data_IF_467961981509
#
_entry.id   IF_467961981509
#
_cell.length_a   1.000
_cell.length_b   1.000
_cell.length_c   1.000
_cell.angle_alpha   90.00
_cell.angle_beta   90.00
_cell.angle_gamma   90.00
#
_symmetry.space_group_name_H-M   'P 1'
#
loop_
_entity.id
_entity.type
_entity.pdbx_description
1 polymer ?
#
# COMPACT_ATOMS: atom_id res chain seq x y z
N UNK A 1 -29.92 -34.32 6.12
CA UNK A 1 -29.64 -33.29 6.77
C UNK A 1 -28.25 -32.70 6.12
N UNK A 2 -28.60 -31.86 5.17
CA UNK A 2 -26.73 -31.17 3.96
C UNK A 2 -26.68 -29.73 5.28
N UNK A 3 -25.41 -30.06 5.60
CA UNK A 3 -24.95 -28.91 6.46
C UNK A 3 -23.55 -28.22 4.85
N UNK A 4 -24.53 -27.33 4.26
CA UNK A 4 -23.36 -26.84 3.25
C UNK A 4 -22.66 -25.43 4.28
N UNK A 5 -21.45 -26.04 4.76
CA UNK A 5 -20.36 -25.24 4.86
C UNK A 5 -19.86 -24.31 4.19
N UNK A 6 -20.36 -23.02 4.12
CA UNK A 6 -19.90 -22.31 3.40
C UNK A 6 -18.84 -21.45 3.81
N UNK A 7 -17.65 -21.83 3.98
CA UNK A 7 -16.41 -21.35 4.57
C UNK A 7 -16.52 -20.15 3.75
N UNK A 8 -16.87 -18.75 3.55
CA UNK A 8 -16.94 -17.32 3.21
C UNK A 8 -15.51 -17.14 3.35
N UNK A 9 -14.35 -16.92 2.93
CA UNK A 9 -13.08 -16.66 3.40
C UNK A 9 -13.50 -14.59 2.26
N UNK A 10 -14.35 -13.89 2.66
CA UNK A 10 -14.23 -13.04 2.24
C UNK A 10 -12.84 -11.69 2.24
N UNK A 11 -12.30 -12.08 1.25
CA UNK A 11 -11.08 -11.06 1.43
C UNK A 11 -11.47 -9.78 0.57
N UNK A 12 -11.06 -8.80 0.35
CA UNK A 12 -11.42 -7.11 0.14
C UNK A 12 -11.85 -7.38 -1.25
N UNK A 13 -11.70 -8.76 -2.56
CA UNK A 13 -11.86 -8.38 -3.57
C UNK A 13 -13.60 -8.66 -3.76
N UNK A 14 -14.00 -8.93 -2.61
CA UNK A 14 -15.51 -9.49 -2.39
C UNK A 14 -16.31 -8.18 -2.33
N UNK A 15 -15.96 -6.93 -1.91
CA UNK A 15 -16.54 -5.80 -1.68
C UNK A 15 -16.79 -5.25 -2.97
N UNK A 16 -16.16 -5.64 -4.43
CA UNK A 16 -16.36 -5.04 -5.57
C UNK A 16 -16.56 -5.91 -6.62
N UNK A 17 -17.16 -7.11 -6.12
CA UNK A 17 -17.70 -8.54 -6.14
C UNK A 17 -18.21 -9.05 -8.09
N UNK A 18 -18.53 -7.73 -8.50
CA UNK A 18 -18.55 -8.27 -9.77
C UNK A 18 -17.33 -8.36 -10.90
N UNK A 19 -16.83 -9.05 -11.67
CA UNK A 19 -15.96 -9.34 -12.76
C UNK A 19 -16.85 -8.28 -13.86
N UNK A 20 -16.10 -7.32 -13.95
CA UNK A 20 -16.50 -6.89 -14.74
C UNK A 20 -16.11 -6.79 -16.03
N UNK A 21 -16.85 -6.78 -17.32
CA UNK A 21 -16.34 -7.18 -18.63
C UNK A 21 -15.09 -6.01 -18.99
N UNK A 22 -13.83 -6.64 -19.13
CA UNK A 22 -12.32 -5.57 -19.13
C UNK A 22 -11.83 -5.36 -18.24
N UNK A 23 -12.66 -5.29 -16.91
CA UNK A 23 -11.58 -5.62 -15.48
C UNK A 23 -10.51 -7.04 -15.50
N UNK A 24 -9.08 -6.74 -15.39
CA UNK A 24 -8.61 -8.14 -14.91
C UNK A 24 -7.87 -8.01 -13.50
N UNK A 25 -8.43 -9.19 -13.51
CA UNK A 25 -7.51 -9.18 -11.70
C UNK A 25 -5.84 -9.98 -12.06
N UNK A 26 -4.97 -8.36 -11.45
CA UNK A 26 -3.26 -8.66 -11.27
C UNK A 26 -3.07 -10.05 -10.17
N UNK A 27 -1.61 -10.72 -10.71
CA UNK A 27 -1.01 -12.42 -9.93
C UNK A 27 -0.24 -10.87 -8.99
N UNK A 28 -0.20 -11.27 -7.83
CA UNK A 28 0.77 -10.93 -6.76
C UNK A 28 2.10 -10.78 -7.62
N UNK A 29 3.14 -11.40 -8.26
CA UNK A 29 3.97 -10.43 -9.17
C UNK A 29 3.86 -9.50 -9.96
N UNK A 30 2.76 -9.44 -10.80
CA UNK A 30 1.83 -8.27 -11.71
C UNK A 30 2.04 -7.09 -10.72
N UNK A 31 1.05 -7.25 -9.55
CA UNK A 31 0.69 -5.97 -8.12
C UNK A 31 2.65 -5.76 -7.96
N UNK A 32 3.27 -6.65 -7.28
CA UNK A 32 4.83 -6.52 -7.16
C UNK A 32 5.83 -5.21 -7.89
N UNK A 33 5.42 -6.24 -9.94
CA UNK A 33 5.94 -5.12 -10.46
C UNK A 33 5.50 -3.90 -10.78
N UNK A 34 4.48 -3.34 -10.67
CA UNK A 34 3.61 -2.14 -10.86
C UNK A 34 3.64 -1.35 -9.40
N UNK A 35 3.74 -1.68 -8.48
CA UNK A 35 4.21 -1.17 -7.33
C UNK A 35 5.53 -0.71 -7.47
N UNK A 36 6.33 -1.26 -8.39
CA UNK A 36 7.80 -0.66 -8.19
C UNK A 36 8.03 0.13 -9.16
N UNK A 37 7.20 0.29 -10.34
CA UNK A 37 7.45 0.85 -11.27
C UNK A 37 6.86 2.53 -11.35
N UNK A 38 6.44 2.87 -9.50
CA UNK A 38 6.41 4.16 -9.36
C UNK A 38 6.77 4.90 -7.95
N UNK A 39 6.53 6.37 -7.96
CA UNK A 39 7.54 6.56 -6.42
C UNK A 39 6.83 7.09 -5.60
N UNK A 40 5.31 7.74 -6.13
CA UNK A 40 4.38 8.19 -5.07
C UNK A 40 2.77 7.40 -5.40
N UNK A 41 2.43 6.82 -4.23
CA UNK A 41 1.46 6.52 -3.31
C UNK A 41 0.73 6.99 -2.05
N UNK A 42 -1.07 6.59 -1.86
CA UNK A 42 -1.25 7.19 -1.13
C UNK A 42 -1.74 5.87 0.10
N UNK A 43 -1.41 6.74 1.39
CA UNK A 43 -1.57 6.10 2.71
C UNK A 43 -2.89 5.94 3.12
N UNK A 44 -3.81 5.43 3.42
CA UNK A 44 -5.03 5.37 3.79
C UNK A 44 -4.71 5.71 5.52
N UNK A 45 -5.00 6.02 6.38
CA UNK A 45 -4.91 5.54 7.84
C UNK A 45 -6.01 6.68 8.68
N UNK A 46 -6.28 5.90 9.83
CA UNK A 46 -7.18 6.44 10.37
C UNK A 46 -6.69 7.52 12.21
N UNK A 47 -6.90 8.31 11.92
CA UNK A 47 -6.41 9.61 13.04
C UNK A 47 -7.69 10.12 13.58
N UNK A 48 -7.89 9.18 15.19
CA UNK A 48 -9.06 9.86 16.58
C UNK A 48 -10.37 9.26 15.24
N UNK A 49 -10.58 7.90 14.67
CA UNK A 49 -11.97 7.35 14.17
C UNK A 49 -11.77 7.98 12.74
N UNK A 50 -11.31 9.11 12.49
CA UNK A 50 -11.57 9.72 11.04
C UNK A 50 -10.51 9.08 9.88
N UNK A 51 -11.05 8.77 8.77
CA UNK A 51 -9.98 7.99 7.73
C UNK A 51 -9.49 9.64 7.00
N UNK A 52 -8.08 9.62 7.10
CA UNK A 52 -7.30 10.55 6.28
C UNK A 52 -6.59 9.84 5.21
N UNK A 53 -6.43 10.31 3.98
CA UNK A 53 -5.13 9.66 3.03
C UNK A 53 -4.74 11.12 2.32
N UNK A 54 -3.04 10.01 2.80
CA UNK A 54 -2.07 11.13 1.95
C UNK A 54 -1.06 10.34 1.40
N UNK A 55 -0.38 11.62 0.23
CA UNK A 55 0.45 11.17 -0.42
C UNK A 55 1.77 11.14 0.08
N UNK A 56 2.52 9.85 -0.24
CA UNK A 56 3.74 9.46 0.42
C UNK A 56 5.31 9.26 -0.69
N UNK A 57 6.07 9.66 -0.40
CA UNK A 57 6.87 8.70 -1.31
C UNK A 57 7.43 7.43 -1.05
N UNK A 58 7.51 6.37 -1.88
CA UNK A 58 7.76 5.09 -1.40
C UNK A 58 9.18 4.32 -2.19
N UNK A 59 9.12 3.37 -1.74
CA UNK A 59 9.58 2.27 -2.69
C UNK A 59 9.30 0.84 -1.97
N UNK A 60 10.21 -0.26 -2.74
CA UNK A 60 9.68 -1.77 -1.78
C UNK A 60 10.91 -2.01 -1.65
N UNK A 61 11.34 -3.22 -0.37
CA UNK A 61 12.21 -3.45 0.22
C UNK A 61 11.61 -4.66 0.49
N UNK A 62 11.88 -5.57 -0.14
CA UNK A 62 11.69 -7.14 0.00
C UNK A 62 10.62 -7.03 -0.24
N UNK A 63 9.65 -6.53 -1.07
CA UNK A 63 8.22 -6.77 -1.30
C UNK A 63 7.48 -5.55 -0.86
N UNK A 64 7.91 -5.11 0.32
CA UNK A 64 7.03 -4.69 1.64
C UNK A 64 7.24 -2.66 0.95
N UNK A 65 6.41 -2.10 1.08
CA UNK A 65 5.92 -1.13 0.85
C UNK A 65 6.81 -0.30 1.99
N UNK A 66 7.98 0.53 1.93
CA UNK A 66 8.66 1.98 2.54
C UNK A 66 8.43 2.84 2.38
N UNK A 67 8.16 3.91 3.24
CA UNK A 67 8.38 5.15 3.49
C UNK A 67 8.74 5.74 4.55
N UNK A 68 9.11 7.21 4.24
CA UNK A 68 9.55 8.40 5.71
C UNK A 68 8.72 9.15 6.01
N UNK A 69 8.60 8.69 7.53
CA UNK A 69 7.84 9.81 8.24
C UNK A 69 8.94 10.62 8.84
N UNK A 70 8.46 12.12 9.43
CA UNK A 70 8.94 12.78 10.30
C UNK A 70 8.76 12.39 11.90
N UNK A 71 9.85 11.65 12.59
CA UNK A 71 9.02 11.80 14.32
C UNK A 71 8.74 12.78 14.86
N UNK A 72 7.43 12.28 15.78
CA UNK A 72 6.46 13.33 16.17
C UNK A 72 5.23 14.07 15.53
N UNK A 73 5.11 13.95 14.38
CA UNK A 73 3.94 14.06 13.49
C UNK A 73 2.77 13.70 13.47
N UNK A 74 1.65 14.07 13.06
CA UNK A 74 0.65 13.05 13.36
C UNK A 74 0.16 12.05 12.02
N UNK A 75 0.92 11.97 11.17
CA UNK A 75 1.08 11.19 10.22
C UNK A 75 2.03 9.94 11.11
N UNK A 76 3.06 10.01 11.44
CA UNK A 76 3.98 9.08 12.23
C UNK A 76 3.31 8.49 13.60
N UNK A 77 2.80 9.09 14.02
CA UNK A 77 1.85 9.10 15.21
C UNK A 77 0.54 7.35 14.85
N UNK A 78 -0.04 7.98 13.61
CA UNK A 78 -1.46 7.61 13.63
C UNK A 78 -1.09 5.95 12.39
N UNK A 79 -0.08 6.25 12.12
CA UNK A 79 0.61 4.95 11.17
C UNK A 79 1.25 3.99 11.78
N UNK A 80 1.84 3.94 12.63
CA UNK A 80 3.01 3.22 13.44
C UNK A 80 1.94 2.33 14.25
N UNK A 81 1.73 0.80 13.73
CA UNK A 81 1.35 -0.15 14.70
C UNK A 81 -0.24 -0.18 14.43
N UNK A 82 -0.54 0.31 13.27
CA UNK A 82 -2.41 0.54 13.03
C UNK A 82 -2.23 -0.21 11.82
N UNK A 83 -3.34 -0.69 11.59
CA UNK A 83 -3.55 -1.16 9.47
C UNK A 83 -3.85 -0.16 9.22
N UNK A 84 -3.38 -0.26 7.89
CA UNK A 84 -3.08 0.63 6.84
C UNK A 84 -3.75 0.59 5.82
N UNK A 85 -3.99 1.23 4.56
CA UNK A 85 -3.94 1.20 3.23
C UNK A 85 -3.40 2.11 2.32
N UNK A 86 -2.93 1.26 1.67
CA UNK A 86 -1.39 1.76 0.68
C UNK A 86 -2.18 1.88 -0.76
N UNK A 87 -2.11 2.65 -1.26
CA UNK A 87 -2.63 2.76 -2.68
C UNK A 87 -1.79 3.34 -4.00
N UNK A 88 -1.76 2.52 -5.16
CA UNK A 88 -1.23 3.14 -6.33
C UNK A 88 -1.85 2.97 -7.60
N UNK A 89 -1.71 3.99 -8.23
CA UNK A 89 -2.58 3.74 -9.71
C UNK A 89 -1.79 4.84 -10.84
N UNK A 90 -2.19 4.29 -12.07
CA UNK A 90 -2.01 4.82 -13.13
C UNK A 90 -3.37 4.69 -14.37
N UNK A 91 -4.01 5.71 -14.15
CA UNK A 91 -4.82 5.83 -15.06
C UNK A 91 -4.51 6.79 -16.38
N UNK A 92 -5.06 6.04 -17.37
CA UNK A 92 -5.28 7.14 -18.83
C UNK A 92 -6.80 7.37 -19.11
N UNK A 93 -7.05 8.36 -18.67
CA UNK A 93 -8.53 8.87 -19.01
C UNK A 93 -9.07 8.75 -20.15
N UNK A 94 -8.16 8.87 -21.29
CA UNK A 94 -8.06 9.35 -22.77
C UNK A 94 -8.80 8.09 -23.09
N UNK A 95 -7.87 7.14 -22.85
CA UNK A 95 -8.08 5.63 -23.42
C UNK A 95 -9.03 4.90 -22.66
N UNK A 96 -9.30 5.21 -20.73
CA UNK A 96 -9.93 4.69 -20.04
C UNK A 96 -9.48 3.41 -19.97
N UNK A 97 -8.16 3.07 -19.93
CA UNK A 97 -7.27 2.27 -19.43
C UNK A 97 -6.30 2.63 -18.11
N UNK A 98 -5.81 1.58 -17.16
CA UNK A 98 -5.28 2.05 -16.06
C UNK A 98 -5.26 0.84 -15.23
N UNK A 99 -4.14 0.91 -14.45
CA UNK A 99 -4.87 -0.19 -13.16
C UNK A 99 -4.21 0.70 -11.93
N UNK A 100 -4.60 -0.20 -10.76
CA UNK A 100 -4.60 0.14 -9.49
C UNK A 100 -3.99 -1.06 -8.79
N UNK A 101 -2.81 -0.89 -7.50
CA UNK A 101 -2.56 -2.04 -6.61
C UNK A 101 -3.00 -1.13 -5.84
N UNK A 102 -3.36 -2.18 -4.43
CA UNK A 102 -4.01 -1.27 -2.83
C UNK A 102 -2.90 -2.86 -1.99
N UNK A 103 -2.55 -2.14 -1.12
CA UNK A 103 -1.98 -3.01 -0.09
C UNK A 103 -2.45 -2.89 1.12
N UNK A 104 -3.47 -4.00 2.26
CA UNK A 104 -3.58 -3.42 3.58
C UNK A 104 -2.43 -4.50 4.29
N UNK A 105 -2.10 -4.06 5.80
CA UNK A 105 -1.62 -4.68 6.88
C UNK A 105 -1.09 -3.39 7.90
N UNK A 106 -0.29 -3.93 8.72
CA UNK A 106 0.48 -3.25 9.45
C UNK A 106 1.35 -2.67 9.38
N UNK A 107 1.21 -1.52 9.69
CA UNK A 107 2.51 -0.36 9.08
C UNK A 107 3.38 -0.66 11.03
N UNK A 108 4.49 -0.67 10.62
CA UNK A 108 6.39 -0.84 11.36
C UNK A 108 6.71 -0.12 11.04
N UNK A 109 7.53 0.40 12.10
CA UNK A 109 8.92 1.01 12.38
C UNK A 109 10.16 0.00 11.85
N UNK A 110 10.64 0.53 10.71
CA UNK A 110 11.73 -0.33 10.82
C UNK A 110 13.21 0.20 11.35
N UNK A 111 13.03 -0.95 11.76
CA UNK A 111 14.09 -0.77 13.67
C UNK A 111 15.69 -1.34 13.57
N UNK A 112 15.85 -2.62 12.67
CA UNK A 112 17.06 -3.71 12.53
C UNK A 112 18.22 -2.79 11.49
N UNK A 113 19.10 -2.62 12.31
CA UNK A 113 20.30 -1.84 11.71
C UNK A 113 20.26 -2.10 10.30
N UNK A 114 20.41 -3.22 9.79
CA UNK A 114 20.71 -4.28 8.61
C UNK A 114 19.95 -3.14 7.79
N UNK A 115 18.71 -3.44 7.73
CA UNK A 115 16.99 -2.95 7.22
C UNK A 115 17.28 -1.48 7.61
N UNK A 116 17.56 -0.75 8.26
CA UNK A 116 17.48 0.87 8.19
C UNK A 116 18.88 1.32 7.19
N UNK A 117 19.66 0.81 7.24
CA UNK A 117 20.58 1.13 5.86
C UNK A 117 20.51 1.01 4.61
N UNK A 118 19.63 -0.54 4.59
CA UNK A 118 18.96 -0.26 3.22
C UNK A 118 18.06 0.33 3.25
N UNK A 119 17.04 0.96 3.71
CA UNK A 119 15.96 1.59 3.59
C UNK A 119 16.69 3.06 3.17
N UNK A 120 17.63 3.72 4.04
CA UNK A 120 18.65 4.61 3.40
C UNK A 120 19.17 4.72 2.14
N UNK A 121 19.40 3.49 1.58
CA UNK A 121 19.90 3.44 0.20
C UNK A 121 18.97 3.62 -1.09
N UNK A 122 17.44 3.34 -0.68
CA UNK A 122 16.44 3.91 -1.17
C UNK A 122 16.04 5.11 -1.85
N UNK A 123 15.66 5.48 -3.11
CA UNK A 123 15.61 6.59 -3.44
C UNK A 123 13.95 7.11 -2.65
N UNK A 124 14.09 7.12 -1.81
CA UNK A 124 13.17 7.78 -0.80
C UNK A 124 12.94 9.60 -1.11
N UNK A 125 12.93 10.24 -1.61
CA UNK A 125 12.67 11.54 -1.61
C UNK A 125 11.53 11.86 -0.87
N UNK A 126 11.76 13.11 0.22
CA UNK A 126 10.43 13.03 0.61
C UNK A 126 9.76 14.02 -0.11
N UNK A 127 8.18 14.29 0.09
CA UNK A 127 7.95 15.29 -0.67
C UNK A 127 8.14 16.53 -0.04
N UNK A 128 8.40 16.64 1.12
CA UNK A 128 8.95 17.87 2.32
C UNK A 128 9.90 17.31 2.79
N UNK A 129 10.97 18.14 2.86
CA UNK A 129 12.03 17.79 3.55
C UNK A 129 12.03 17.45 5.05
N UNK A 130 12.30 16.48 5.71
CA UNK A 130 12.33 15.64 6.92
C UNK A 130 12.96 15.86 7.95
N UNK A 131 13.24 16.53 8.97
CA UNK A 131 14.52 16.89 10.25
C UNK A 131 14.85 15.64 10.47
N UNK A 132 13.89 14.61 11.19
CA UNK A 132 13.96 13.30 11.76
C UNK A 132 13.43 12.19 11.35
N UNK A 133 13.63 11.17 10.30
CA UNK A 133 13.32 10.13 9.70
C UNK A 133 13.16 9.33 10.66
N UNK A 134 12.22 8.38 10.19
CA UNK A 134 11.77 7.00 10.56
C UNK A 134 11.16 6.97 9.35
N UNK A 135 12.00 5.23 9.47
CA UNK A 135 11.49 4.68 8.42
C UNK A 135 9.84 3.18 8.36
N UNK A 136 8.85 3.29 7.72
CA UNK A 136 8.01 2.72 8.43
C UNK A 136 7.43 1.93 6.79
N UNK A 137 7.40 0.45 7.03
CA UNK A 137 7.22 -0.64 6.21
C UNK A 137 5.85 -1.57 6.79
N UNK A 138 5.40 -1.24 5.79
CA UNK A 138 3.54 -2.06 5.63
C UNK A 138 4.19 -3.36 4.82
N UNK A 139 3.88 -4.18 5.55
CA UNK A 139 3.84 -5.64 4.82
C UNK A 139 2.69 -6.18 3.84
N UNK A 140 3.30 -6.50 2.52
CA UNK A 140 2.65 -6.86 1.14
C UNK A 140 1.84 -8.02 1.67
N UNK A 141 1.33 -8.95 2.78
CA UNK A 141 0.87 -9.81 2.87
C UNK A 141 -0.96 -9.65 1.97
N UNK A 142 -1.73 -8.65 2.23
CA UNK A 142 -2.88 -8.75 1.35
C UNK A 142 -2.64 -7.47 0.42
N UNK A 143 -2.50 -7.81 -0.90
CA UNK A 143 -2.12 -7.29 -2.14
C UNK A 143 -3.18 -7.77 -2.91
N UNK A 144 -3.62 -6.55 -3.47
CA UNK A 144 -4.51 -7.19 -4.72
C UNK A 144 -4.19 -5.65 -5.54
N UNK A 145 -4.86 -6.53 -7.18
CA UNK A 145 -4.47 -5.13 -8.42
C UNK A 145 -5.79 -5.67 -9.14
N UNK A 146 -5.94 -4.58 -9.92
CA UNK A 146 -6.55 -4.49 -11.02
C UNK A 146 -6.02 -3.77 -12.29
N UNK A 147 -6.59 -4.03 -13.66
CA UNK A 147 -6.75 -3.88 -14.83
C UNK A 147 -7.36 -3.68 -15.70
N UNK A 148 -8.06 -2.40 -16.32
CA UNK A 148 -8.51 -2.57 -17.10
C UNK A 148 -7.64 -2.04 -18.85
N UNK A 149 -8.38 -2.81 -19.33
CA UNK A 149 -7.35 -2.84 -21.01
C UNK A 149 -8.82 -2.28 -21.77
#
# INVERSE_FOLDING_TARGET
MNHDGRDGTHGPDSALGAVHPGLEALSRDECLQALGSRRVGRVGITDRAMPVILPVNYALLDGDVVFATETGTKLDSAVLRSIVAFEVDQVDEQAGTGWSVCVTGVAEEVVQDDQVERARGLDLQPLVPLRRQRYVRIRSDLISGRRIS
#
